data_IF_921067722444
#
_entry.id   IF_921067722444
#
_cell.length_a   1.000
_cell.length_b   1.000
_cell.length_c   1.000
_cell.angle_alpha   90.00
_cell.angle_beta   90.00
_cell.angle_gamma   90.00
#
_symmetry.space_group_name_H-M   'P 1'
#
loop_
_entity.id
_entity.type
_entity.pdbx_description
1 polymer ?
#
# COMPACT_ATOMS: atom_id res chain seq x y z
N UNK A 1 51.78 3.86 -26.87
CA UNK A 1 50.28 2.86 -27.00
C UNK A 1 49.80 3.70 -25.05
N UNK A 2 48.43 4.60 -25.80
CA UNK A 2 47.93 5.59 -24.69
C UNK A 2 46.54 4.33 -24.41
N UNK A 3 46.72 4.21 -23.05
CA UNK A 3 45.69 3.61 -22.22
C UNK A 3 44.16 4.26 -21.91
N UNK A 4 43.45 3.90 -22.95
CA UNK A 4 42.17 4.69 -22.09
C UNK A 4 41.49 3.90 -21.35
N UNK A 5 41.38 4.51 -20.08
CA UNK A 5 40.60 4.75 -18.93
C UNK A 5 38.82 4.77 -19.40
N UNK A 6 38.05 3.55 -19.67
CA UNK A 6 36.74 3.70 -19.68
C UNK A 6 36.35 3.86 -18.28
N UNK A 7 35.89 4.86 -17.28
CA UNK A 7 34.87 5.12 -16.53
C UNK A 7 34.02 4.48 -16.52
N UNK A 8 33.52 3.58 -16.47
CA UNK A 8 31.76 3.53 -16.05
C UNK A 8 31.11 3.84 -14.56
N UNK A 9 30.24 4.76 -15.53
CA UNK A 9 29.31 5.42 -14.36
C UNK A 9 28.08 4.60 -14.50
N UNK A 10 28.49 4.19 -12.87
CA UNK A 10 27.06 3.21 -11.86
C UNK A 10 26.42 4.35 -12.21
N UNK A 11 25.53 4.42 -12.55
CA UNK A 11 23.59 5.43 -12.57
C UNK A 11 23.27 4.72 -11.34
N UNK A 12 23.43 4.33 -9.74
CA UNK A 12 22.91 3.64 -9.13
C UNK A 12 21.22 4.72 -9.12
N UNK A 13 20.49 4.19 -9.96
CA UNK A 13 18.99 4.79 -9.86
C UNK A 13 18.39 4.80 -8.20
N UNK A 14 18.86 5.57 -7.47
CA UNK A 14 17.59 5.69 -6.34
C UNK A 14 16.36 5.41 -7.00
N UNK A 15 16.09 4.31 -6.83
CA UNK A 15 14.12 4.09 -6.42
C UNK A 15 13.42 4.66 -5.85
N UNK A 16 13.00 6.56 -6.57
CA UNK A 16 12.38 7.35 -5.50
C UNK A 16 11.02 6.44 -5.16
N UNK A 17 10.92 5.97 -3.77
CA UNK A 17 9.68 5.78 -3.65
C UNK A 17 8.49 6.68 -3.62
N UNK A 18 7.98 6.43 -5.09
CA UNK A 18 6.71 7.27 -5.58
C UNK A 18 5.44 6.50 -5.21
N UNK A 19 4.28 7.83 -4.66
CA UNK A 19 3.24 6.83 -4.22
C UNK A 19 2.44 7.32 -5.70
N UNK A 20 1.98 6.18 -5.95
CA UNK A 20 1.64 5.77 -6.86
C UNK A 20 -0.24 6.51 -7.12
N UNK A 21 -0.73 6.62 -8.00
CA UNK A 21 -2.14 6.80 -8.23
C UNK A 21 -3.04 5.89 -7.94
N UNK A 22 -3.11 4.71 -7.61
CA UNK A 22 -3.96 4.11 -6.83
C UNK A 22 -3.40 4.02 -5.34
N UNK A 23 -2.29 4.21 -4.97
CA UNK A 23 -1.98 4.42 -3.44
C UNK A 23 -3.11 5.81 -2.72
N UNK A 24 -2.77 6.83 -3.85
CA UNK A 24 -3.15 8.02 -3.57
C UNK A 24 -4.84 8.05 -3.51
N UNK A 25 -5.38 7.20 -4.65
CA UNK A 25 -6.87 7.09 -4.64
C UNK A 25 -7.25 6.04 -3.10
N UNK A 26 -6.61 4.77 -2.99
CA UNK A 26 -6.98 4.44 -1.89
C UNK A 26 -7.23 5.46 -0.47
N UNK A 27 -5.86 6.28 0.38
CA UNK A 27 -6.53 7.07 0.98
C UNK A 27 -7.15 8.42 0.85
N UNK A 28 -7.69 8.17 -0.38
CA UNK A 28 -9.05 8.95 -1.08
C UNK A 28 -10.15 8.67 -0.20
N UNK A 29 -10.33 7.35 -0.66
CA UNK A 29 -11.81 6.08 0.13
C UNK A 29 -11.63 6.40 0.96
N UNK A 30 -10.74 5.57 1.69
CA UNK A 30 -10.26 5.89 2.98
C UNK A 30 -11.24 6.73 4.34
N UNK A 31 -10.79 8.37 3.69
CA UNK A 31 -11.28 9.80 4.05
C UNK A 31 -12.42 9.53 3.91
N UNK A 32 -13.11 9.43 2.26
CA UNK A 32 -14.42 9.60 2.26
C UNK A 32 -15.27 8.42 3.10
N UNK A 33 -15.24 6.92 3.59
CA UNK A 33 -15.79 6.46 4.27
C UNK A 33 -15.07 6.90 6.02
N UNK A 34 -14.55 7.49 6.47
CA UNK A 34 -14.21 8.26 7.40
C UNK A 34 -15.03 9.70 7.98
N UNK A 35 -15.23 10.41 6.83
CA UNK A 35 -16.13 11.27 6.96
C UNK A 35 -17.51 11.32 6.86
N UNK A 36 -18.13 9.64 6.09
CA UNK A 36 -19.13 9.43 6.34
C UNK A 36 -19.78 8.97 7.82
N UNK A 37 -19.05 8.73 8.67
CA UNK A 37 -18.63 8.44 9.87
C UNK A 37 -18.59 9.73 10.87
N UNK A 38 -18.08 11.48 10.17
CA UNK A 38 -18.07 12.37 11.11
C UNK A 38 -16.63 12.36 11.74
N UNK A 39 -15.64 10.91 10.95
CA UNK A 39 -14.47 10.87 11.96
C UNK A 39 -12.92 11.85 10.98
N UNK A 40 -12.14 12.31 12.14
CA UNK A 40 -10.93 13.13 11.35
C UNK A 40 -10.60 12.83 10.09
N UNK A 41 -10.26 13.14 8.91
CA UNK A 41 -9.37 12.92 7.73
C UNK A 41 -7.69 12.69 8.38
N UNK A 42 -7.32 11.47 7.99
CA UNK A 42 -5.89 11.28 7.92
C UNK A 42 -5.24 11.72 6.86
N UNK A 43 -4.11 12.30 7.62
CA UNK A 43 -3.07 13.38 6.75
C UNK A 43 -2.15 12.07 5.78
N UNK A 44 -1.59 12.06 4.86
CA UNK A 44 -0.23 11.47 4.30
C UNK A 44 0.46 11.61 5.45
N UNK A 45 1.32 10.50 5.54
CA UNK A 45 2.55 10.06 6.40
C UNK A 45 3.56 9.43 5.39
N UNK A 46 4.38 9.74 4.97
CA UNK A 46 5.93 9.11 4.21
C UNK A 46 5.90 8.02 5.05
N UNK A 47 6.08 7.75 6.53
CA UNK A 47 6.81 6.79 7.05
C UNK A 47 5.42 5.76 7.10
N UNK A 48 4.58 5.71 7.09
CA UNK A 48 3.10 5.04 6.79
C UNK A 48 3.45 4.34 5.59
N UNK A 49 2.97 4.94 4.33
CA UNK A 49 3.63 4.60 3.20
C UNK A 49 4.90 4.06 2.65
N UNK A 50 5.95 4.38 3.36
CA UNK A 50 7.16 3.14 3.34
C UNK A 50 7.08 1.80 3.94
N UNK A 51 6.43 1.86 4.84
CA UNK A 51 5.99 0.58 5.62
C UNK A 51 5.36 -0.11 5.42
N UNK A 52 4.16 0.32 4.66
CA UNK A 52 2.99 -0.13 3.89
C UNK A 52 3.69 -0.48 2.50
N UNK A 53 4.19 -0.57 2.06
CA UNK A 53 4.89 -0.39 0.38
C UNK A 53 6.11 -1.71 0.81
N UNK A 54 6.88 -1.38 1.79
CA UNK A 54 7.53 -3.10 2.12
C UNK A 54 6.72 -4.21 2.60
N UNK A 55 5.54 -4.04 3.20
CA UNK A 55 5.09 -5.16 3.39
C UNK A 55 3.95 -5.76 1.93
N UNK A 56 3.75 -4.68 1.57
CA UNK A 56 2.83 -4.80 0.36
C UNK A 56 3.76 -5.38 -0.96
N UNK A 57 4.94 -5.16 -1.05
CA UNK A 57 5.80 -5.63 -1.63
C UNK A 57 6.46 -7.20 -1.62
N UNK A 58 6.31 -7.30 -0.05
CA UNK A 58 6.83 -8.33 0.75
C UNK A 58 5.72 -10.10 0.59
N UNK A 59 3.99 -9.30 0.13
CA UNK A 59 2.83 -9.96 0.12
C UNK A 59 2.97 -10.36 -1.32
N UNK A 60 3.11 -9.92 -2.19
CA UNK A 60 3.64 -10.17 -3.62
C UNK A 60 4.56 -11.32 -4.02
N UNK A 61 5.42 -11.84 -2.74
CA UNK A 61 6.28 -12.85 -3.07
C UNK A 61 5.83 -14.75 -3.11
N UNK A 62 4.64 -14.16 -2.01
CA UNK A 62 3.32 -15.03 -2.14
C UNK A 62 2.23 -14.90 -2.10
N UNK A 63 1.63 -15.08 -3.09
CA UNK A 63 0.15 -14.97 -3.37
C UNK A 63 -0.89 -15.74 -3.04
N UNK A 64 -0.25 -17.07 -1.92
CA UNK A 64 -1.20 -17.67 -1.68
C UNK A 64 -1.17 -17.67 0.05
N UNK A 65 -0.86 -16.85 0.71
CA UNK A 65 -1.02 -16.74 1.78
C UNK A 65 -0.77 -15.11 2.23
N UNK A 66 -1.56 -14.11 3.27
CA UNK A 66 -1.86 -13.00 3.76
C UNK A 66 -1.34 -12.97 5.00
N UNK A 67 0.04 -12.06 5.94
CA UNK A 67 0.72 -12.25 6.77
C UNK A 67 1.01 -10.82 6.81
N UNK A 68 0.86 -10.61 8.48
CA UNK A 68 1.06 -9.18 9.21
C UNK A 68 3.38 -9.16 9.27
N UNK A 69 3.40 -10.79 9.32
CA UNK A 69 4.55 -10.87 9.83
C UNK A 69 5.83 -10.98 8.13
N UNK A 70 6.76 -9.87 8.96
CA UNK A 70 7.66 -9.97 7.75
C UNK A 70 9.07 -10.74 7.79
N UNK A 71 8.62 -11.83 7.83
CA UNK A 71 10.53 -12.04 8.12
C UNK A 71 11.14 -12.11 9.78
N UNK A 72 10.32 -12.02 10.58
CA UNK A 72 10.39 -11.45 11.97
C UNK A 72 10.10 -10.36 12.18
N UNK A 73 10.00 -9.46 10.91
CA UNK A 73 9.75 -8.17 11.71
C UNK A 73 8.38 -7.35 11.41
N UNK A 74 8.32 -6.81 12.05
CA UNK A 74 6.61 -6.68 12.92
C UNK A 74 6.38 -4.85 11.81
N UNK A 75 4.71 -4.39 11.82
CA UNK A 75 4.69 -3.07 11.46
C UNK A 75 5.61 -1.84 11.79
N UNK A 76 5.80 -2.09 13.90
CA UNK A 76 6.90 -0.97 14.22
C UNK A 76 8.29 -0.71 13.88
N UNK A 77 9.04 -2.62 13.25
CA UNK A 77 10.16 -2.54 12.71
C UNK A 77 10.10 -1.96 11.80
N UNK A 78 9.23 -1.91 10.48
CA UNK A 78 9.32 -1.18 9.25
C UNK A 78 8.97 0.20 9.65
N UNK A 79 8.52 0.51 10.36
CA UNK A 79 7.54 2.23 10.19
C UNK A 79 8.97 2.71 11.22
N UNK A 80 9.97 2.30 12.06
CA UNK A 80 11.30 2.80 12.28
C UNK A 80 11.79 3.15 11.10
N UNK A 81 12.05 1.96 10.28
CA UNK A 81 13.37 1.81 9.71
C UNK A 81 13.00 3.09 8.40
N UNK A 82 11.16 3.18 8.53
CA UNK A 82 11.11 4.54 7.38
C UNK A 82 11.25 5.74 7.88
N UNK A 83 10.93 5.72 9.27
CA UNK A 83 10.79 7.10 9.85
C UNK A 83 12.40 7.38 10.81
N UNK A 84 12.43 9.06 10.41
CA UNK A 84 13.67 9.40 11.31
C UNK A 84 13.82 9.28 12.88
N UNK A 85 12.64 9.00 13.08
CA UNK A 85 11.98 8.63 14.89
C UNK A 85 12.06 7.29 15.16
N UNK A 86 12.65 7.03 16.48
CA UNK A 86 12.69 5.53 16.61
C UNK A 86 11.77 5.52 17.58
N UNK A 87 10.49 7.01 17.72
CA UNK A 87 9.52 6.95 19.04
C UNK A 87 7.96 7.13 17.89
N UNK A 88 7.07 5.96 18.20
CA UNK A 88 6.18 6.01 17.45
C UNK A 88 5.12 5.96 18.97
N UNK A 89 3.27 6.16 18.49
CA UNK A 89 2.59 6.15 19.59
C UNK A 89 1.84 4.46 19.07
N UNK A 90 0.66 4.97 18.71
CA UNK A 90 -0.31 3.66 17.99
C UNK A 90 -0.04 2.81 16.84
N UNK A 91 -0.08 1.79 16.41
CA UNK A 91 0.29 1.93 14.73
C UNK A 91 -0.63 0.92 14.75
N UNK A 92 -1.45 1.24 13.69
CA UNK A 92 -2.51 -0.34 12.62
C UNK A 92 -1.84 -0.60 11.66
N UNK A 93 -1.87 -1.59 11.10
CA UNK A 93 -2.30 -2.22 10.12
C UNK A 93 -2.98 -2.54 9.60
N UNK A 94 -3.71 -3.14 8.11
CA UNK A 94 -4.73 -3.30 7.53
C UNK A 94 -3.88 -3.77 6.07
N UNK A 95 -4.48 -4.98 6.09
CA UNK A 95 -3.78 -6.21 4.64
C UNK A 95 -5.26 -6.33 4.18
N UNK A 96 -5.77 -6.37 2.51
CA UNK A 96 -5.78 -6.88 1.49
C UNK A 96 -5.62 -7.36 0.48
N UNK A 97 -5.86 -8.72 0.25
CA UNK A 97 -5.78 -9.51 -0.68
C UNK A 97 -6.82 -9.60 -1.71
N UNK A 98 -7.14 -9.36 -2.90
CA UNK A 98 -8.08 -9.63 -3.81
C UNK A 98 -7.98 -9.81 -5.69
N UNK A 99 -8.01 -10.58 -5.98
CA UNK A 99 -8.11 -10.92 -7.78
C UNK A 99 -9.39 -10.40 -8.24
N UNK A 100 -9.24 -9.58 -9.28
CA UNK A 100 -10.03 -9.04 -10.23
C UNK A 100 -10.10 -9.10 -11.43
N UNK A 101 -11.18 -9.40 -12.44
CA UNK A 101 -11.05 -9.33 -14.12
C UNK A 101 -11.67 -7.80 -14.29
N UNK A 102 -10.69 -7.32 -15.04
CA UNK A 102 -10.98 -6.00 -15.99
C UNK A 102 -11.03 -6.17 -17.39
N UNK A 103 -11.87 -5.04 -17.97
CA UNK A 103 -11.81 -5.34 -19.21
C UNK A 103 -10.46 -4.49 -19.96
N UNK A 104 -9.55 -4.57 -21.02
CA UNK A 104 -8.48 -4.01 -21.58
C UNK A 104 -8.69 -2.52 -21.52
N UNK A 105 -10.09 -2.31 -21.99
CA UNK A 105 -10.77 -0.65 -21.94
C UNK A 105 -10.98 0.03 -20.81
N UNK A 106 -11.27 -0.33 -19.77
CA UNK A 106 -11.93 0.20 -18.83
C UNK A 106 -11.10 1.68 -17.90
N UNK A 107 -11.42 2.48 -18.21
CA UNK A 107 -10.44 4.12 -17.57
C UNK A 107 -10.29 3.91 -16.27
N UNK A 108 -11.26 3.36 -15.42
CA UNK A 108 -11.45 3.37 -14.22
C UNK A 108 -10.80 2.19 -13.14
N UNK A 109 -10.09 1.13 -13.69
CA UNK A 109 -9.47 0.53 -12.90
C UNK A 109 -8.85 0.66 -11.45
N UNK A 110 -8.33 1.85 -11.56
CA UNK A 110 -7.59 2.40 -9.94
C UNK A 110 -8.91 2.57 -9.07
N UNK A 111 -9.65 2.99 -9.48
CA UNK A 111 -11.10 3.73 -8.99
C UNK A 111 -12.24 2.49 -8.10
N UNK A 112 -12.19 1.15 -9.15
CA UNK A 112 -12.67 0.43 -8.58
C UNK A 112 -11.78 -0.67 -7.63
N UNK A 113 -10.99 -0.67 -7.79
CA UNK A 113 -10.17 -1.71 -7.11
C UNK A 113 -9.89 -0.78 -5.93
N UNK A 114 -9.84 0.55 -5.47
CA UNK A 114 -9.81 1.42 -3.81
C UNK A 114 -10.78 0.99 -3.19
N UNK A 115 -12.15 1.36 -4.03
CA UNK A 115 -13.57 0.77 -3.73
C UNK A 115 -13.49 -0.25 -3.28
N UNK A 116 -12.96 -1.70 -3.93
CA UNK A 116 -13.53 -3.03 -3.33
C UNK A 116 -12.31 -3.44 -2.17
N UNK A 117 -11.48 -2.88 -2.13
CA UNK A 117 -10.44 -2.83 -0.91
C UNK A 117 -10.89 -2.39 0.35
N UNK A 118 -11.17 -0.96 0.02
CA UNK A 118 -12.22 -0.25 1.00
C UNK A 118 -13.00 -1.24 1.61
N UNK A 119 -14.06 -1.61 0.82
CA UNK A 119 -15.36 -2.33 0.87
C UNK A 119 -14.50 -3.80 1.77
N UNK A 120 -13.22 -4.47 1.44
CA UNK A 120 -12.81 -5.84 2.07
C UNK A 120 -12.39 -5.29 3.59
N UNK A 121 -11.70 -4.00 3.70
CA UNK A 121 -11.69 -3.45 5.35
C UNK A 121 -12.69 -3.28 6.21
N UNK A 122 -13.97 -2.98 5.29
CA UNK A 122 -14.96 -2.29 5.94
C UNK A 122 -15.65 -3.92 6.57
N UNK A 123 -15.41 -4.82 5.87
CA UNK A 123 -16.40 -6.36 6.13
C UNK A 123 -15.43 -6.95 7.24
N UNK A 124 -14.05 -6.81 7.57
CA UNK A 124 -13.15 -7.08 8.36
C UNK A 124 -13.77 -6.22 10.00
N UNK A 125 -13.96 -6.44 11.38
CA UNK A 125 -14.12 -6.48 12.11
C UNK A 125 -12.78 -5.36 13.20
N UNK A 126 -11.68 -6.27 12.34
CA UNK A 126 -10.44 -5.56 13.55
C UNK A 126 -9.85 -4.74 12.23
N UNK A 127 -10.22 -4.74 10.94
CA UNK A 127 -9.32 -3.78 9.93
C UNK A 127 -10.34 -2.99 10.32
N UNK A 128 -11.83 -3.02 10.26
CA UNK A 128 -12.57 -1.58 10.41
C UNK A 128 -12.41 -0.81 11.71
N UNK A 129 -12.19 -1.72 12.70
CA UNK A 129 -11.48 -0.98 14.19
C UNK A 129 -10.57 0.27 14.15
N UNK A 130 -9.44 -0.18 13.02
CA UNK A 130 -8.47 0.21 12.95
C UNK A 130 -8.63 1.68 11.84
N UNK A 131 -9.13 1.61 11.01
CA UNK A 131 -9.71 2.06 9.50
C UNK A 131 -10.65 3.35 10.66
N UNK A 132 -11.63 3.21 11.33
CA UNK A 132 -12.45 4.01 11.82
C UNK A 132 -11.75 4.49 13.15
N UNK A 133 -10.89 4.18 13.78
CA UNK A 133 -10.40 4.23 15.08
C UNK A 133 -10.11 6.22 15.25
N UNK A 134 -10.78 7.08 15.76
CA UNK A 134 -10.44 8.44 15.93
C UNK A 134 -8.81 8.71 16.54
N UNK A 135 -8.19 7.70 17.32
CA UNK A 135 -6.62 8.00 17.78
C UNK A 135 -6.32 7.99 16.21
N UNK A 136 -6.39 7.88 15.03
CA UNK A 136 -5.44 7.90 13.95
C UNK A 136 -5.73 8.75 13.38
N UNK A 137 -4.75 9.98 13.06
CA UNK A 137 -4.31 10.96 12.06
C UNK A 137 -3.66 10.95 10.77
N UNK A 138 -2.94 9.94 11.07
CA UNK A 138 -1.33 9.77 9.84
C UNK A 138 -2.14 8.49 8.98
N UNK A 139 -2.00 8.35 7.66
CA UNK A 139 -1.93 7.31 7.19
C UNK A 139 -0.78 7.03 5.66
N UNK A 140 -0.58 6.11 5.39
CA UNK A 140 0.47 6.27 3.81
C UNK A 140 -0.69 4.27 3.55
N UNK A 141 -0.82 4.69 2.00
CA UNK A 141 -1.16 3.27 1.60
C UNK A 141 -0.55 2.76 0.61
N UNK A 142 -0.02 1.65 0.37
CA UNK A 142 0.63 0.58 -0.76
C UNK A 142 -0.31 -0.31 -1.34
N UNK A 143 -0.38 -0.38 -2.66
CA UNK A 143 -1.26 -1.49 -3.24
C UNK A 143 0.24 -1.62 -4.46
N UNK A 144 0.60 -3.36 -4.55
CA UNK A 144 0.93 -4.18 -5.55
C UNK A 144 -0.05 -4.36 -6.25
N UNK A 145 0.66 -5.21 -7.38
CA UNK A 145 -0.36 -5.68 -8.69
C UNK A 145 0.32 -6.26 -9.49
N UNK A 146 -0.04 -7.69 -9.52
CA UNK A 146 0.31 -8.40 -10.41
C UNK A 146 -0.77 -8.77 -11.86
N UNK A 147 -0.36 -8.29 -12.82
CA UNK A 147 -1.07 -8.55 -14.25
C UNK A 147 -0.48 -9.76 -14.87
N UNK A 148 -1.56 -10.52 -15.24
CA UNK A 148 -2.00 -11.75 -15.84
C UNK A 148 -2.89 -12.11 -16.89
N UNK A 149 -2.33 -12.00 -18.32
CA UNK A 149 -4.08 -12.07 -19.31
C UNK A 149 -4.52 -13.77 -19.02
N UNK A 150 -5.65 -13.45 -19.43
CA UNK A 150 -7.04 -14.62 -19.06
C UNK A 150 -7.15 -15.00 -20.79
N UNK A 151 -7.61 -16.20 -20.87
CA UNK A 151 -7.72 -17.04 -22.06
C UNK A 151 -9.41 -15.92 -22.94
N UNK A 152 -9.30 -15.17 -22.48
CA UNK A 152 -10.73 -14.68 -23.00
C UNK A 152 -10.21 -13.10 -23.59
N UNK A 153 -10.19 -13.14 -24.91
CA UNK A 153 -9.90 -11.34 -25.52
C UNK A 153 -10.45 -10.13 -25.03
N UNK A 154 -9.58 -9.12 -24.86
CA UNK A 154 -9.57 -7.81 -24.06
C UNK A 154 -10.08 -7.94 -22.45
N UNK A 155 -9.94 -8.84 -21.99
CA UNK A 155 -9.74 -9.32 -20.23
C UNK A 155 -8.34 -9.61 -19.84
N UNK A 156 -8.27 -8.95 -18.67
CA UNK A 156 -7.04 -9.08 -17.84
C UNK A 156 -7.05 -9.47 -16.64
N UNK A 157 -6.52 -10.12 -15.58
CA UNK A 157 -6.66 -10.74 -14.27
C UNK A 157 -5.69 -9.62 -13.53
N UNK A 158 -6.24 -9.29 -12.81
CA UNK A 158 -5.44 -8.59 -11.32
C UNK A 158 -5.11 -8.87 -10.22
N UNK A 159 -3.85 -9.47 -9.85
CA UNK A 159 -3.99 -10.01 -8.32
C UNK A 159 -2.90 -8.86 -7.53
N UNK A 160 -4.30 -8.40 -6.56
CA UNK A 160 -3.73 -7.09 -5.85
C UNK A 160 -3.25 -7.98 -4.48
N UNK A 161 -2.40 -6.84 -3.92
CA UNK A 161 -2.19 -7.08 -2.30
C UNK A 161 -1.71 -5.42 -1.78
N UNK A 162 -2.65 -4.93 -1.17
CA UNK A 162 -2.92 -3.72 0.01
C UNK A 162 -2.80 -3.33 0.73
N UNK A 163 -1.82 -2.53 1.31
CA UNK A 163 -1.52 -2.56 2.87
C UNK A 163 -1.72 -1.08 3.26
N UNK A 164 -2.44 -0.68 4.35
CA UNK A 164 -2.52 0.51 4.97
C UNK A 164 -2.04 0.59 6.38
N UNK A 165 -0.99 1.63 6.36
CA UNK A 165 -0.33 1.64 7.62
C UNK A 165 -0.90 3.34 8.41
N UNK A 166 -1.23 2.73 9.34
CA UNK A 166 -1.80 4.04 10.30
C UNK A 166 -1.15 4.30 11.52
N UNK A 167 -1.33 5.65 11.82
CA UNK A 167 -0.45 6.42 13.01
C UNK A 167 -1.27 7.45 13.89
N UNK A 168 -0.66 7.15 14.84
CA UNK A 168 -1.39 8.52 15.83
C UNK A 168 -0.57 10.04 16.00
N UNK A 169 1.19 9.33 15.39
CA UNK A 169 2.09 10.56 15.62
C UNK A 169 2.49 9.90 14.17
N UNK A 170 3.27 11.59 13.53
CA UNK A 170 3.69 11.82 12.23
C UNK A 170 5.24 10.88 12.31
#
# INVERSE_FOLDING_TARGET
>A
MKAIIYIAFFLISASAFAQTALDSIILKKANEYRDSLCLPKLEFSKSCFVAAESQAAFQMKDLSKITHDQNGSDIGDRYKKASSSSRFGYLGEIIAACGKNFRDSDSLINEKIAKDLIEIWKKSKDHNAILTSPRMKYAGASAMIAVSKIGIRGWTRYDIRAVMVLSDTK
#
